data_IF_896078353221
#
_entry.id   IF_896078353221
#
_cell.length_a   1.000
_cell.length_b   1.000
_cell.length_c   1.000
_cell.angle_alpha   90.00
_cell.angle_beta   90.00
_cell.angle_gamma   90.00
#
_symmetry.space_group_name_H-M   'P 1'
#
loop_
_entity.id
_entity.type
_entity.pdbx_description
1 polymer ?
#
# COMPACT_ATOMS: atom_id res chain seq x y z
N UNK A 1 5.05 13.79 -12.11
CA UNK A 1 4.20 13.04 -12.47
C UNK A 1 5.12 11.63 -12.32
N UNK A 2 3.68 10.64 -11.62
CA UNK A 2 4.25 9.20 -11.52
C UNK A 2 3.90 8.57 -12.52
N UNK A 3 4.44 7.06 -12.21
CA UNK A 3 3.86 6.02 -12.52
C UNK A 3 3.50 4.62 -11.97
N UNK A 4 2.04 3.52 -12.18
CA UNK A 4 2.48 2.12 -11.03
C UNK A 4 2.81 1.45 -11.84
N UNK A 5 3.78 0.21 -11.71
CA UNK A 5 3.84 -0.88 -12.04
C UNK A 5 3.85 -2.01 -11.40
N UNK A 6 2.88 -3.09 -12.25
CA UNK A 6 2.68 -4.06 -11.39
C UNK A 6 4.32 -5.18 -10.75
N UNK A 7 4.65 -5.55 -9.43
CA UNK A 7 5.52 -6.18 -9.32
C UNK A 7 5.66 -7.65 -9.89
N UNK A 8 6.70 -7.56 -10.40
CA UNK A 8 7.42 -9.25 -11.03
C UNK A 8 8.54 -9.67 -10.46
N UNK A 9 9.22 -11.04 -11.11
CA UNK A 9 10.19 -11.20 -10.08
C UNK A 9 11.42 -9.62 -10.88
N UNK A 10 11.20 -9.35 -12.44
CA UNK A 10 12.54 -8.84 -12.32
C UNK A 10 12.59 -7.51 -11.35
N UNK A 11 11.39 -6.83 -11.44
CA UNK A 11 11.68 -5.58 -10.43
C UNK A 11 11.06 -5.72 -9.40
N UNK A 12 11.11 -7.22 -8.56
CA UNK A 12 11.32 -7.39 -6.72
C UNK A 12 12.50 -6.60 -6.40
N UNK A 13 13.43 -6.59 -6.88
CA UNK A 13 14.61 -5.82 -6.42
C UNK A 13 14.69 -4.55 -6.47
N UNK A 14 14.03 -3.83 -6.82
CA UNK A 14 14.37 -2.29 -6.50
C UNK A 14 13.26 -2.20 -4.80
N UNK A 15 12.08 -3.26 -4.98
CA UNK A 15 11.22 -3.29 -4.09
C UNK A 15 11.92 -3.60 -2.60
N UNK A 16 13.10 -4.51 -2.72
CA UNK A 16 13.68 -4.55 -1.91
C UNK A 16 14.81 -3.98 -1.02
N UNK A 17 15.51 -3.10 -2.29
CA UNK A 17 16.26 -1.57 -2.09
C UNK A 17 15.65 -0.33 -1.13
N UNK A 18 13.88 -0.30 -1.99
CA UNK A 18 13.13 0.74 -1.64
C UNK A 18 13.02 0.04 -0.11
N UNK A 19 12.53 -0.67 0.60
CA UNK A 19 12.03 -1.10 1.91
C UNK A 19 13.45 -0.78 2.70
N UNK A 20 14.71 -1.17 2.12
CA UNK A 20 15.52 -1.59 3.03
C UNK A 20 16.20 -0.28 3.44
N UNK A 21 16.27 0.97 2.08
CA UNK A 21 16.82 2.24 2.37
C UNK A 21 15.80 2.89 3.54
N UNK A 22 14.25 2.72 3.24
CA UNK A 22 13.24 3.50 4.17
C UNK A 22 13.12 2.87 5.04
N UNK A 23 13.72 1.87 5.85
CA UNK A 23 13.07 0.61 6.68
C UNK A 23 12.95 1.77 8.11
N UNK A 24 14.08 2.35 8.28
CA UNK A 24 14.05 3.24 9.95
C UNK A 24 12.74 3.89 10.11
N UNK A 25 12.26 4.85 8.85
CA UNK A 25 11.49 5.47 8.49
C UNK A 25 10.39 4.89 8.32
N UNK A 26 9.96 3.58 8.10
CA UNK A 26 8.39 3.24 7.99
C UNK A 26 8.71 2.47 9.47
N UNK A 27 9.31 2.19 10.00
CA UNK A 27 9.63 1.25 11.45
C UNK A 27 9.29 2.41 12.51
N UNK A 28 9.14 3.65 12.41
CA UNK A 28 8.79 4.78 13.38
C UNK A 28 7.23 4.68 13.62
N UNK A 29 6.20 4.55 12.12
CA UNK A 29 5.07 4.59 12.61
C UNK A 29 4.11 3.59 11.82
N UNK A 30 5.06 2.19 11.61
CA UNK A 30 4.21 0.97 10.68
C UNK A 30 5.03 0.05 11.38
N UNK A 31 4.11 -1.33 11.83
CA UNK A 31 4.52 -2.38 12.33
C UNK A 31 5.48 -2.82 11.49
N UNK A 32 6.65 -3.30 12.45
CA UNK A 32 7.71 -3.87 11.40
C UNK A 32 7.37 -4.91 10.76
N UNK A 33 8.44 -4.90 9.61
CA UNK A 33 8.23 -6.00 8.12
C UNK A 33 8.75 -7.44 9.53
N UNK A 34 8.67 -8.74 8.54
CA UNK A 34 8.68 -10.15 9.00
C UNK A 34 10.31 -10.02 9.35
N UNK A 35 11.07 -11.05 10.42
CA UNK A 35 12.22 -10.56 10.60
C UNK A 35 13.46 -11.13 9.43
N UNK A 36 12.80 -12.02 8.43
CA UNK A 36 13.61 -12.78 7.32
C UNK A 36 13.01 -11.64 5.91
N UNK A 37 12.59 -10.12 5.96
CA UNK A 37 12.35 -9.67 4.99
C UNK A 37 13.56 -9.31 4.57
N UNK A 38 14.53 -8.47 5.34
CA UNK A 38 15.42 -8.04 5.00
C UNK A 38 16.81 -8.79 4.74
N UNK A 39 16.38 -10.14 5.09
CA UNK A 39 17.40 -11.01 4.29
C UNK A 39 17.29 -11.38 2.89
N UNK A 40 18.06 -10.88 2.28
CA UNK A 40 17.73 -11.58 0.39
C UNK A 40 17.32 -12.87 0.26
N UNK A 41 17.57 -14.25 0.86
CA UNK A 41 16.78 -15.12 0.89
C UNK A 41 15.21 -15.23 1.37
N UNK A 42 15.33 -14.68 2.47
CA UNK A 42 14.04 -14.62 2.96
C UNK A 42 12.68 -13.80 1.96
N UNK A 43 13.63 -12.71 1.40
CA UNK A 43 12.85 -11.43 0.82
C UNK A 43 12.22 -12.26 -0.55
N UNK A 44 13.25 -13.19 -1.29
CA UNK A 44 12.83 -13.43 -2.28
C UNK A 44 12.03 -14.81 -2.31
N UNK A 45 11.55 -15.45 -0.76
CA UNK A 45 10.67 -16.02 -0.54
C UNK A 45 9.33 -15.58 -0.29
N UNK A 46 9.48 -14.32 0.38
CA UNK A 46 8.22 -13.48 0.43
C UNK A 46 7.16 -13.21 -0.90
N UNK A 47 8.46 -12.56 -1.65
CA UNK A 47 8.46 -12.18 -2.78
C UNK A 47 7.36 -13.23 -3.50
N UNK A 48 7.77 -14.69 -3.86
CA UNK A 48 7.11 -15.78 -4.15
C UNK A 48 5.58 -15.82 -4.03
N UNK A 49 5.84 -16.06 -2.92
CA UNK A 49 4.43 -15.76 -2.01
C UNK A 49 3.59 -14.78 -2.49
N UNK A 50 3.74 -13.64 -2.01
CA UNK A 50 3.49 -12.73 -2.89
C UNK A 50 2.80 -12.51 -4.80
N UNK A 51 3.92 -13.12 -5.35
CA UNK A 51 3.65 -13.38 -7.05
C UNK A 51 2.92 -13.95 -6.98
N UNK A 52 2.95 -15.56 -6.04
CA UNK A 52 1.75 -16.18 -6.25
C UNK A 52 0.26 -15.92 -6.08
N UNK A 53 0.08 -14.90 -5.21
CA UNK A 53 -1.29 -14.04 -4.73
C UNK A 53 -1.49 -13.64 -5.86
N UNK A 54 -0.88 -12.16 -6.64
CA UNK A 54 -1.40 -11.92 -7.63
C UNK A 54 -1.78 -12.99 -8.87
N UNK A 55 -1.06 -13.91 -9.03
CA UNK A 55 -1.44 -15.22 -10.18
C UNK A 55 -3.05 -15.65 -9.66
N UNK A 56 -3.04 -15.55 -8.24
CA UNK A 56 -4.93 -16.20 -7.81
C UNK A 56 -5.62 -14.65 -7.62
N UNK A 57 -5.27 -13.96 -7.89
CA UNK A 57 -6.08 -12.29 -7.99
C UNK A 57 -6.35 -12.48 -6.24
N UNK A 58 -5.68 -12.58 -5.67
CA UNK A 58 -5.54 -12.42 -4.18
C UNK A 58 -4.98 -10.90 -3.41
N UNK A 59 -3.96 -10.34 -4.52
CA UNK A 59 -3.14 -9.43 -4.13
C UNK A 59 -2.77 -8.82 -5.28
N UNK A 60 -2.26 -6.94 -5.37
CA UNK A 60 -1.96 -6.79 -6.37
C UNK A 60 -1.45 -5.48 -6.07
N UNK A 61 0.36 -5.40 -6.05
CA UNK A 61 1.01 -4.78 -5.70
C UNK A 61 1.96 -3.91 -6.67
N UNK A 62 1.71 -2.92 -6.39
CA UNK A 62 2.74 -1.98 -7.60
C UNK A 62 3.54 -1.10 -6.79
N UNK A 63 4.68 -0.87 -7.99
CA UNK A 63 5.84 -0.02 -7.61
C UNK A 63 4.94 0.83 -7.97
N UNK A 64 5.73 2.35 -7.63
CA UNK A 64 5.61 3.88 -8.03
C UNK A 64 6.55 4.14 -8.58
N UNK A 65 6.98 4.77 -9.34
CA UNK A 65 7.98 5.34 -9.97
C UNK A 65 7.89 7.00 -10.96
N UNK A 66 8.87 7.41 -10.61
CA UNK A 66 8.95 8.91 -10.44
C UNK A 66 9.00 9.08 -12.27
N UNK A 67 9.25 9.99 -12.76
CA UNK A 67 9.47 10.50 -14.11
C UNK A 67 10.61 10.24 -14.46
N UNK A 68 11.86 9.85 -13.72
CA UNK A 68 13.31 9.38 -13.84
C UNK A 68 13.04 7.94 -13.81
N UNK A 69 12.13 6.82 -13.75
CA UNK A 69 11.88 5.25 -13.83
C UNK A 69 12.48 4.91 -11.91
N UNK A 70 12.91 6.37 -10.77
CA UNK A 70 12.88 5.53 -10.22
C UNK A 70 11.67 5.06 -9.13
N UNK A 71 12.15 4.07 -8.48
CA UNK A 71 10.83 3.44 -7.12
C UNK A 71 10.64 4.31 -6.09
N UNK A 72 9.64 5.05 -5.69
CA UNK A 72 9.52 6.20 -5.02
C UNK A 72 8.45 5.73 -3.95
N UNK A 73 8.10 4.36 -3.98
CA UNK A 73 6.57 4.28 -3.19
C UNK A 73 6.36 3.13 -3.85
N UNK A 74 5.58 2.23 -2.97
CA UNK A 74 4.71 0.95 -3.25
C UNK A 74 3.12 1.11 -3.39
N UNK A 75 2.38 0.70 -3.96
CA UNK A 75 0.67 0.88 -3.35
C UNK A 75 0.15 -0.39 -3.93
N UNK A 76 -0.70 -1.03 -3.12
CA UNK A 76 -1.24 -2.66 -3.12
C UNK A 76 -2.61 -2.41 -2.43
N UNK A 77 -2.99 -3.19 -3.23
CA UNK A 77 -4.58 -3.96 -3.06
C UNK A 77 -4.68 -5.35 -2.38
N UNK A 78 -5.14 -5.89 -1.41
CA UNK A 78 -4.94 -6.80 -0.68
C UNK A 78 -6.69 -7.16 -0.76
N UNK A 79 -6.87 -8.12 -1.54
CA UNK A 79 -8.66 -8.92 -1.84
C UNK A 79 -8.83 -9.91 -0.74
N UNK A 80 -10.34 -8.91 0.06
CA UNK A 80 -10.90 -9.56 1.08
C UNK A 80 -11.49 -11.04 0.80
N UNK A 81 -11.17 -11.92 1.45
CA UNK A 81 -12.06 -13.14 1.61
C UNK A 81 -12.96 -13.32 2.01
N UNK A 82 -13.58 -12.56 2.42
CA UNK A 82 -15.42 -12.71 3.05
C UNK A 82 -15.90 -12.13 1.61
N UNK A 83 -15.31 -11.32 1.10
CA UNK A 83 -15.91 -10.39 -0.02
C UNK A 83 -14.75 -9.96 -1.67
N UNK A 84 -14.79 -11.00 -2.29
CA UNK A 84 -13.57 -10.90 -3.08
C UNK A 84 -14.17 -9.63 -4.29
N UNK A 85 -14.60 -8.69 -4.28
CA UNK A 85 -15.57 -7.44 -4.86
C UNK A 85 -14.37 -6.45 -4.28
N UNK A 86 -14.35 -6.53 -3.24
CA UNK A 86 -13.76 -5.76 -2.08
C UNK A 86 -12.15 -5.71 -1.68
N UNK A 87 -11.26 -4.50 -2.15
CA UNK A 87 -9.49 -4.96 -2.01
C UNK A 87 -9.85 -3.69 -1.02
N UNK A 88 -8.66 -3.85 0.14
CA UNK A 88 -7.95 -3.44 0.79
C UNK A 88 -6.94 -1.98 0.74
N UNK A 89 -6.92 -1.08 0.29
CA UNK A 89 -5.92 -0.01 -0.53
C UNK A 89 -4.93 -0.05 0.88
N UNK A 90 -3.49 -0.50 0.16
CA UNK A 90 -2.40 0.07 1.54
C UNK A 90 -1.34 0.84 0.37
N UNK A 91 -0.03 1.96 0.88
CA UNK A 91 0.55 2.53 0.46
C UNK A 91 1.99 2.72 1.26
N UNK A 92 3.26 3.09 0.59
CA UNK A 92 4.35 3.31 1.60
C UNK A 92 4.66 4.38 0.52
N UNK A 93 5.25 5.94 0.70
CA UNK A 93 6.09 6.61 0.25
C UNK A 93 7.60 6.65 0.79
N UNK A 94 8.51 7.02 0.28
CA UNK A 94 9.85 6.67 0.62
C UNK A 94 10.15 8.29 1.34
N UNK A 95 11.17 8.27 2.45
CA UNK A 95 11.00 9.68 3.34
C UNK A 95 11.77 10.78 2.25
N UNK A 96 12.52 10.90 1.66
CA UNK A 96 12.81 11.78 0.53
C UNK A 96 11.87 12.56 -0.39
N UNK A 97 11.21 11.51 -0.48
CA UNK A 97 9.56 11.97 -1.51
C UNK A 97 8.44 12.68 -0.79
N UNK A 98 8.90 12.57 0.32
CA UNK A 98 7.45 12.66 1.13
C UNK A 98 6.87 14.52 1.02
N UNK A 99 5.68 14.29 0.63
CA UNK A 99 4.96 15.71 0.98
C UNK A 99 5.11 16.21 -0.54
N UNK A 100 5.18 15.54 -1.58
CA UNK A 100 5.34 15.95 -3.38
C UNK A 100 3.89 15.45 -4.24
N UNK A 101 3.30 15.36 -3.30
CA UNK A 101 1.60 15.00 -3.95
C UNK A 101 2.07 13.27 -4.21
N UNK A 102 2.93 12.72 -4.42
CA UNK A 102 2.62 11.21 -5.08
C UNK A 102 2.08 10.17 -4.56
N UNK A 103 1.80 10.44 -3.10
CA UNK A 103 0.65 9.58 -2.47
C UNK A 103 -0.61 9.44 -3.20
N UNK A 104 -0.97 10.61 -3.14
CA UNK A 104 -2.67 11.20 -3.91
C UNK A 104 -2.54 11.08 -5.28
N UNK A 105 -1.29 11.21 -6.18
CA UNK A 105 -1.57 10.26 -7.55
C UNK A 105 -1.35 8.84 -7.45
N UNK A 106 -0.80 8.35 -6.92
CA UNK A 106 -0.68 6.51 -7.19
C UNK A 106 -2.09 5.97 -6.26
N UNK A 107 -2.63 6.74 -5.79
CA UNK A 107 -4.08 6.18 -4.96
C UNK A 107 -5.26 6.27 -6.17
N UNK A 108 -5.02 7.79 -6.95
CA UNK A 108 -5.84 7.99 -8.12
C UNK A 108 -5.74 6.60 -9.19
N UNK A 109 -4.43 6.55 -9.49
CA UNK A 109 -4.09 5.40 -10.56
C UNK A 109 -4.53 4.11 -10.34
N UNK A 110 -4.45 3.56 -8.85
CA UNK A 110 -4.51 2.43 -8.38
C UNK A 110 -5.87 1.85 -8.88
N UNK A 111 -6.59 3.17 -7.90
CA UNK A 111 -8.26 3.43 -8.57
C UNK A 111 -8.79 3.14 -9.52
N UNK A 112 -8.25 3.89 -10.57
CA UNK A 112 -8.59 3.78 -12.01
C UNK A 112 -8.48 2.22 -12.39
N UNK A 113 -7.06 1.65 -12.20
CA UNK A 113 -6.76 -0.05 -11.95
C UNK A 113 -8.07 -1.21 -11.59
N UNK A 114 -8.19 -0.26 -10.49
CA UNK A 114 -8.68 -1.52 -9.25
C UNK A 114 -10.73 -1.56 -10.05
N UNK A 115 -11.04 -0.02 -10.60
CA UNK A 115 -12.27 -0.39 -11.16
C UNK A 115 -12.55 -1.12 -12.28
N UNK A 116 -11.21 -0.28 -13.40
CA UNK A 116 -11.60 -0.61 -14.92
C UNK A 116 -11.04 -1.96 -15.21
N UNK A 117 -9.49 -2.30 -14.64
CA UNK A 117 -8.82 -3.59 -15.05
C UNK A 117 -8.95 -4.65 -14.00
N UNK A 118 -8.66 -4.43 -12.53
CA UNK A 118 -9.29 -5.13 -11.79
C UNK A 118 -10.67 -5.93 -11.10
N UNK A 119 -12.08 -5.15 -11.83
CA UNK A 119 -13.38 -5.11 -11.21
C UNK A 119 -13.55 -5.08 -9.85
N UNK A 120 -13.11 -4.59 -9.21
CA UNK A 120 -13.55 -4.24 -7.83
C UNK A 120 -15.09 -3.41 -8.31
N UNK A 121 -15.79 -3.67 -6.90
CA UNK A 121 -16.81 -2.80 -6.82
C UNK A 121 -16.57 -1.58 -5.35
N UNK A 122 -15.70 -1.79 -4.56
CA UNK A 122 -15.57 -1.02 -3.20
C UNK A 122 -14.11 -1.39 -2.89
N UNK A 123 -13.82 -0.42 -2.63
CA UNK A 123 -12.11 -0.34 -1.71
C UNK A 123 -11.86 0.34 -0.84
N UNK A 124 -11.44 -0.36 0.28
CA UNK A 124 -11.30 0.29 1.91
C UNK A 124 -10.02 0.46 1.58
N UNK A 125 -9.54 1.13 2.95
CA UNK A 125 -8.43 1.91 3.40
C UNK A 125 -8.46 2.18 4.84
N UNK A 126 -7.48 1.71 5.64
CA UNK A 126 -7.40 2.20 7.25
C UNK A 126 -5.79 2.85 7.44
N UNK A 127 -6.36 4.01 8.49
CA UNK A 127 -4.78 4.66 8.60
C UNK A 127 -5.00 4.85 10.05
N UNK A 128 -3.80 4.88 10.78
CA UNK A 128 -3.82 5.65 12.13
C UNK A 128 -4.52 6.72 12.06
N UNK A 129 -5.55 6.85 13.32
CA UNK A 129 -6.59 8.25 13.35
C UNK A 129 -5.58 9.28 13.58
N UNK A 130 -4.47 9.25 14.04
CA UNK A 130 -3.12 10.17 13.88
C UNK A 130 -2.55 11.02 12.98
N UNK A 131 -2.56 10.08 11.43
CA UNK A 131 -2.22 10.18 10.59
C UNK A 131 -3.35 11.26 9.60
N UNK A 132 -2.98 12.34 9.73
CA UNK A 132 -3.73 13.03 9.09
C UNK A 132 -3.32 13.52 7.13
N UNK A 133 -1.95 13.44 7.28
CA UNK A 133 -1.50 13.21 6.04
C UNK A 133 -2.45 12.05 5.22
N UNK A 134 -2.64 10.77 5.66
CA UNK A 134 -3.04 9.65 5.48
C UNK A 134 -4.74 10.10 4.69
N UNK A 135 -4.86 10.39 5.71
CA UNK A 135 -6.29 10.96 5.36
C UNK A 135 -7.03 12.08 4.52
N UNK A 136 -5.87 12.95 4.43
CA UNK A 136 -6.38 13.94 2.81
C UNK A 136 -6.23 13.08 2.02
N UNK A 137 -4.74 12.40 1.72
CA UNK A 137 -4.99 11.50 0.55
C UNK A 137 -5.80 10.57 0.16
N UNK A 138 -6.93 10.33 0.98
CA UNK A 138 -7.91 9.46 0.83
C UNK A 138 -9.24 10.55 0.46
N UNK A 139 -9.57 11.19 1.33
CA UNK A 139 -10.30 12.48 0.98
C UNK A 139 -10.38 12.89 -0.09
N UNK A 140 -9.12 13.46 -0.55
CA UNK A 140 -8.99 14.28 -1.75
C UNK A 140 -9.27 13.11 -3.25
N UNK A 141 -8.97 12.08 -2.88
CA UNK A 141 -9.56 10.85 -3.90
C UNK A 141 -10.96 10.06 -3.65
N UNK A 142 -12.02 10.91 -3.16
CA UNK A 142 -13.03 10.41 -3.21
C UNK A 142 -13.72 9.26 -2.00
N UNK A 143 -12.53 8.93 -1.24
CA UNK A 143 -13.02 8.24 -0.56
C UNK A 143 -13.95 8.92 0.88
N UNK A 144 -14.73 7.80 1.43
CA UNK A 144 -15.57 8.90 2.63
C UNK A 144 -15.39 7.85 3.77
N UNK A 145 -15.29 8.49 5.10
CA UNK A 145 -14.95 8.09 6.29
C UNK A 145 -16.25 6.72 6.65
N UNK A 146 -15.45 5.91 7.41
CA UNK A 146 -16.58 4.78 7.27
C UNK A 146 -16.30 4.48 8.77
N UNK A 147 -15.61 4.11 9.52
CA UNK A 147 -15.56 4.00 11.24
C UNK A 147 -14.17 4.08 11.36
N UNK A 148 -14.07 3.88 12.95
CA UNK A 148 -13.13 3.70 13.39
C UNK A 148 -12.94 1.72 14.21
N UNK A 149 -11.84 1.38 14.35
CA UNK A 149 -11.63 0.11 15.06
C UNK A 149 -10.70 0.38 15.89
N UNK A 150 -11.00 0.30 17.13
CA UNK A 150 -10.30 0.56 18.49
C UNK A 150 -9.20 -0.25 18.83
N UNK A 151 -8.06 0.14 19.35
CA UNK A 151 -6.83 -0.77 19.36
C UNK A 151 -6.45 -1.90 18.29
N UNK A 152 -6.81 -1.69 17.01
CA UNK A 152 -6.59 -2.18 16.14
C UNK A 152 -4.87 -2.62 15.80
N UNK A 153 -3.77 -1.80 16.20
CA UNK A 153 -2.72 -2.44 15.96
C UNK A 153 -1.94 -2.14 17.27
N UNK A 154 -1.06 -2.97 17.50
CA UNK A 154 0.67 -2.08 18.00
C UNK A 154 1.81 -1.94 17.14
N UNK A 155 2.17 -0.48 17.92
CA UNK A 155 3.29 -0.04 16.96
C UNK A 155 4.28 0.51 18.68
N UNK A 156 5.59 -0.07 18.53
CA UNK A 156 6.15 -0.01 19.34
C UNK A 156 5.57 0.02 21.05
N UNK A 157 4.91 -0.90 20.99
CA UNK A 157 3.90 -1.10 22.38
C UNK A 157 2.63 -0.39 22.60
N UNK A 158 2.36 0.60 21.97
CA UNK A 158 1.14 1.40 22.28
C UNK A 158 0.38 0.75 21.01
N UNK A 159 -0.91 0.71 21.89
CA UNK A 159 -2.49 0.12 20.63
C UNK A 159 -2.73 1.79 20.09
N UNK A 160 -2.63 1.72 18.77
CA UNK A 160 -3.41 2.42 17.68
C UNK A 160 -4.28 2.17 16.98
N UNK A 161 -5.18 3.28 17.26
CA UNK A 161 -6.95 2.92 16.22
C UNK A 161 -6.42 3.62 14.70
N UNK A 162 -7.55 2.46 14.17
CA UNK A 162 -7.28 2.74 13.11
C UNK A 162 -8.73 3.50 12.33
N UNK A 163 -8.50 4.55 11.76
CA UNK A 163 -10.02 5.01 10.95
C UNK A 163 -10.00 4.63 8.92
N UNK A 164 -11.44 4.02 9.24
CA UNK A 164 -11.79 3.28 7.82
C UNK A 164 -12.49 4.31 7.12
N UNK A 165 -11.80 3.95 5.72
CA UNK A 165 -12.74 5.27 4.63
C UNK A 165 -12.73 3.81 3.70
N UNK A 166 -13.80 4.51 3.06
CA UNK A 166 -14.41 3.55 1.63
C UNK A 166 -14.48 4.13 0.54
N UNK A 167 -14.38 3.81 -0.82
CA UNK A 167 -14.55 3.98 -1.91
C UNK A 167 -15.09 3.11 -2.61
N UNK A 168 -16.56 3.65 -3.29
CA UNK A 168 -17.47 2.49 -4.50
C UNK A 168 -17.04 2.72 -5.77
N UNK A 169 -17.35 2.00 -6.57
CA UNK A 169 -17.18 2.17 -8.04
C UNK A 169 -18.13 3.30 -8.27
N UNK A 170 -17.84 3.91 -9.35
CA UNK A 170 -18.98 5.31 -9.74
C UNK A 170 -20.09 4.16 -11.01
#
# INVERSE_FOLDING_TARGET
MISIELMSEENSIDVYSFEKENREYFERNLPPRPANYFDLEGFKEITRELLTGQRNRAVYMHLIRNSQGVMVGRINLSVLESDRNTAELGYRIGENVNNLGYASEAVKLVLEKAFTTYGFNRIIAGTATGNLASQRVLLKNGFTFSRVIENDLQIHNEWVHTAVFEIRRP
#
